data_IF_906924809413
#
_entry.id   IF_906924809413
#
_cell.length_a   1.000
_cell.length_b   1.000
_cell.length_c   1.000
_cell.angle_alpha   90.00
_cell.angle_beta   90.00
_cell.angle_gamma   90.00
#
_symmetry.space_group_name_H-M   'P 1'
#
loop_
_entity.id
_entity.type
_entity.pdbx_description
1 polymer ?
#
# COMPACT_ATOMS: atom_id res chain seq x y z
N UNK A 1 7.88 -29.78 -9.28
CA UNK A 1 7.35 -28.64 -8.10
C UNK A 1 6.22 -29.20 -7.65
N UNK A 2 6.51 -29.56 -6.19
CA UNK A 2 5.21 -30.19 -5.20
C UNK A 2 4.20 -28.77 -5.32
N UNK A 3 3.17 -28.67 -5.77
CA UNK A 3 2.25 -27.95 -5.45
C UNK A 3 1.24 -28.23 -4.48
N UNK A 4 1.40 -27.65 -2.99
CA UNK A 4 0.75 -27.61 -1.77
C UNK A 4 -0.86 -27.29 -2.13
N UNK A 5 -1.66 -28.57 -1.66
CA UNK A 5 -2.50 -27.90 -1.85
C UNK A 5 -3.50 -27.16 -0.77
N UNK A 6 -4.66 -26.62 -0.70
CA UNK A 6 -5.14 -26.15 0.83
C UNK A 6 -5.54 -27.34 1.51
N UNK A 7 -6.29 -28.50 0.99
CA UNK A 7 -6.59 -29.54 1.49
C UNK A 7 -5.70 -30.77 2.42
N UNK A 8 -3.95 -30.28 2.11
CA UNK A 8 -3.23 -31.06 2.82
C UNK A 8 -2.42 -29.62 3.69
N UNK A 9 -2.88 -28.46 3.67
CA UNK A 9 -2.54 -27.25 4.97
C UNK A 9 -3.49 -27.71 6.37
N UNK A 10 -5.03 -28.20 5.36
CA UNK A 10 -6.21 -28.11 6.25
C UNK A 10 -5.91 -29.23 7.59
N UNK A 11 -5.30 -30.13 6.25
CA UNK A 11 -5.35 -32.00 7.31
C UNK A 11 -4.19 -31.15 7.97
N UNK A 12 -3.10 -31.11 7.73
CA UNK A 12 -2.16 -30.33 8.91
C UNK A 12 -2.54 -29.74 10.29
N UNK A 13 -3.50 -29.04 9.91
CA UNK A 13 -4.23 -27.68 11.06
C UNK A 13 -4.95 -28.69 12.11
N UNK A 14 -5.82 -29.67 10.93
CA UNK A 14 -6.23 -30.58 12.27
C UNK A 14 -5.85 -31.24 13.33
N UNK A 15 -4.40 -31.74 12.93
CA UNK A 15 -4.12 -31.85 13.64
C UNK A 15 -3.36 -31.82 14.97
N UNK A 16 -3.65 -30.34 14.96
CA UNK A 16 -2.92 -29.75 15.99
C UNK A 16 -4.02 -29.22 17.37
N UNK A 17 -3.22 -28.93 18.43
CA UNK A 17 -3.82 -29.04 19.51
C UNK A 17 -4.49 -27.38 19.64
N UNK A 18 -5.68 -27.51 20.13
CA UNK A 18 -6.32 -25.37 19.54
C UNK A 18 -5.23 -24.67 19.80
N UNK A 19 -4.65 -24.83 21.28
CA UNK A 19 -3.79 -24.05 21.67
C UNK A 19 -2.75 -23.42 21.44
N UNK A 20 -2.25 -24.06 20.12
CA UNK A 20 -1.78 -24.32 18.69
C UNK A 20 -1.93 -23.12 17.89
N UNK A 21 -3.17 -23.29 17.44
CA UNK A 21 -3.69 -22.66 16.15
C UNK A 21 -3.24 -20.82 16.04
N UNK A 22 -2.96 -20.70 17.05
CA UNK A 22 -2.72 -19.61 16.68
C UNK A 22 -1.03 -19.16 16.18
N UNK A 23 -0.59 -19.67 16.59
CA UNK A 23 1.05 -19.76 16.17
C UNK A 23 1.10 -20.16 14.51
N UNK A 24 0.65 -21.43 14.24
CA UNK A 24 -0.05 -22.14 12.91
C UNK A 24 -0.75 -21.26 12.45
N UNK A 25 -1.20 -20.46 12.74
CA UNK A 25 -2.22 -19.36 11.95
C UNK A 25 -1.14 -18.27 11.06
N UNK A 26 -0.14 -17.78 12.23
CA UNK A 26 0.99 -16.55 12.16
C UNK A 26 2.06 -17.36 11.28
N UNK A 27 2.53 -18.59 11.38
CA UNK A 27 3.57 -18.82 10.65
C UNK A 27 3.06 -19.32 8.93
N UNK A 28 1.55 -19.82 8.81
CA UNK A 28 1.01 -20.07 7.38
C UNK A 28 0.89 -18.55 7.02
N UNK A 29 0.32 -17.77 7.58
CA UNK A 29 0.35 -15.89 7.10
C UNK A 29 1.68 -15.78 6.90
N UNK A 30 2.86 -16.16 7.36
CA UNK A 30 4.08 -15.63 7.01
C UNK A 30 4.61 -15.98 5.95
N UNK A 31 4.17 -17.20 5.27
CA UNK A 31 4.85 -18.03 4.67
C UNK A 31 4.01 -17.53 3.15
N UNK A 32 2.24 -17.44 3.30
CA UNK A 32 2.13 -16.50 2.15
C UNK A 32 2.57 -15.37 2.12
N UNK A 33 2.68 -14.70 3.04
CA UNK A 33 2.63 -13.24 2.70
C UNK A 33 4.60 -12.45 2.10
N UNK A 34 4.80 -14.03 1.14
CA UNK A 34 5.54 -13.94 -0.42
C UNK A 34 5.31 -12.86 -1.12
N UNK A 35 5.08 -11.84 -0.95
CA UNK A 35 4.67 -10.42 -1.87
C UNK A 35 4.21 -8.92 -1.37
N UNK A 36 4.79 -7.93 -1.01
CA UNK A 36 4.43 -7.09 -0.98
C UNK A 36 3.11 -7.07 -0.12
N UNK A 37 3.15 -6.62 1.30
CA UNK A 37 2.46 -5.86 2.06
C UNK A 37 2.09 -4.58 1.67
N UNK A 38 0.77 -4.48 1.05
CA UNK A 38 0.04 -3.17 0.56
C UNK A 38 0.59 -1.81 1.06
N UNK A 39 0.95 -1.11 0.84
CA UNK A 39 1.41 0.52 0.86
C UNK A 39 0.55 0.84 2.21
N UNK A 40 -0.80 1.06 1.69
CA UNK A 40 -2.13 0.67 2.83
C UNK A 40 -1.49 0.01 3.71
N UNK A 41 -1.37 -1.23 4.03
CA UNK A 41 -1.14 -2.33 5.41
C UNK A 41 -0.19 -1.57 5.99
N UNK A 42 1.12 -1.20 5.38
CA UNK A 42 2.20 -0.67 5.85
C UNK A 42 1.46 0.44 6.54
N UNK A 43 1.27 1.73 6.50
CA UNK A 43 0.24 3.24 6.82
C UNK A 43 -0.75 2.73 7.64
N UNK A 44 -1.14 1.91 7.61
CA UNK A 44 -1.71 1.74 9.02
C UNK A 44 -0.94 0.75 10.71
N UNK A 45 -0.29 0.14 10.43
CA UNK A 45 0.95 -0.10 11.24
C UNK A 45 1.55 0.76 11.85
N UNK A 46 1.97 2.42 10.87
CA UNK A 46 2.72 3.07 11.79
C UNK A 46 1.15 3.80 13.13
N UNK A 47 2.40 4.40 14.23
CA UNK A 47 1.92 5.24 14.93
C UNK A 47 1.28 6.01 15.10
N UNK A 48 0.31 7.40 15.35
CA UNK A 48 -0.20 8.13 14.93
C UNK A 48 0.81 9.41 14.75
N UNK A 49 1.93 9.92 15.47
CA UNK A 49 3.05 10.75 14.28
C UNK A 49 3.95 10.20 13.70
N UNK A 50 4.65 8.81 13.18
CA UNK A 50 4.87 8.41 12.04
C UNK A 50 3.95 8.85 10.84
N UNK A 51 2.55 8.61 10.86
CA UNK A 51 1.71 9.04 9.77
C UNK A 51 1.51 10.40 9.68
N UNK A 52 1.64 11.08 10.69
CA UNK A 52 1.63 12.50 10.76
C UNK A 52 2.78 13.09 10.09
N UNK A 53 4.18 12.76 10.40
CA UNK A 53 5.34 13.01 9.76
C UNK A 53 5.40 12.75 8.11
N UNK A 54 5.02 11.66 7.91
CA UNK A 54 4.57 10.84 6.42
C UNK A 54 3.47 11.88 6.13
N UNK A 55 2.59 12.18 6.12
CA UNK A 55 1.16 13.13 5.47
C UNK A 55 2.03 14.42 5.38
N UNK A 56 2.39 15.17 6.75
CA UNK A 56 3.59 16.46 6.71
C UNK A 56 4.67 16.63 5.26
N UNK A 57 5.12 15.53 4.45
CA UNK A 57 6.02 15.85 3.45
C UNK A 57 5.65 15.75 2.73
N UNK A 58 4.36 14.65 2.31
CA UNK A 58 3.73 14.78 0.62
C UNK A 58 3.07 15.56 0.64
N UNK A 59 2.62 16.48 2.01
CA UNK A 59 2.12 18.01 1.59
C UNK A 59 2.87 18.40 0.88
N UNK A 60 3.60 18.86 1.87
CA UNK A 60 5.50 19.73 1.32
C UNK A 60 5.74 19.63 -0.25
N UNK A 61 5.51 18.47 -0.83
CA UNK A 61 5.92 17.42 -1.82
C UNK A 61 4.92 17.95 -2.95
N UNK A 62 3.70 18.02 -2.68
CA UNK A 62 2.58 18.30 -3.51
C UNK A 62 2.46 19.82 -3.72
N UNK A 63 2.79 20.83 -2.80
CA UNK A 63 3.00 21.89 -2.80
C UNK A 63 3.96 22.44 -3.79
N UNK A 64 5.20 22.62 -3.63
CA UNK A 64 6.38 22.33 -4.27
C UNK A 64 5.84 21.95 -5.65
N UNK A 65 5.01 21.09 -6.52
CA UNK A 65 4.78 20.66 -7.40
C UNK A 65 3.47 21.23 -8.15
N UNK A 66 2.65 21.90 -7.51
CA UNK A 66 1.63 22.78 -7.57
C UNK A 66 2.54 24.13 -8.12
N UNK A 67 3.25 24.50 -7.18
CA UNK A 67 3.71 25.79 -7.14
C UNK A 67 4.77 26.03 -8.68
N UNK A 68 5.71 24.64 -9.03
CA UNK A 68 6.38 24.55 -9.88
C UNK A 68 5.42 24.72 -11.35
N UNK A 69 4.03 23.78 -11.48
CA UNK A 69 2.90 23.92 -12.48
C UNK A 69 2.25 24.69 -12.41
N UNK A 70 2.76 25.28 -11.93
CA UNK A 70 1.70 26.91 -11.84
C UNK A 70 1.80 27.80 -13.05
N UNK A 71 2.43 27.80 -13.71
CA UNK A 71 3.15 28.19 -15.19
C UNK A 71 2.67 27.51 -16.52
N UNK A 72 2.39 26.19 -16.90
CA UNK A 72 1.60 25.45 -16.96
C UNK A 72 0.74 25.31 -17.16
N UNK A 73 -0.35 25.52 -15.96
CA UNK A 73 -2.05 25.64 -15.73
C UNK A 73 -2.26 26.98 -16.41
N UNK A 74 -1.35 28.18 -15.90
CA UNK A 74 -1.58 28.91 -16.47
C UNK A 74 -1.84 29.15 -18.35
N UNK A 75 -1.04 28.16 -19.08
CA UNK A 75 -0.87 28.29 -20.15
C UNK A 75 -2.26 27.27 -20.23
N UNK A 76 -2.36 26.28 -20.09
CA UNK A 76 -3.69 25.51 -20.52
C UNK A 76 -5.62 26.12 -20.07
N UNK A 77 -5.04 26.85 -18.63
CA UNK A 77 -6.12 28.34 -18.17
C UNK A 77 -6.65 29.46 -19.45
N UNK A 78 -5.49 29.89 -20.24
CA UNK A 78 -5.52 30.92 -20.69
C UNK A 78 -6.39 30.83 -21.46
N UNK A 79 -6.34 29.73 -22.71
CA UNK A 79 -7.70 29.83 -23.33
C UNK A 79 -7.41 30.79 -24.77
N UNK A 80 -6.18 30.56 -24.98
CA UNK A 80 -6.17 31.56 -26.57
C UNK A 80 -6.22 30.09 -27.65
N UNK A 81 -7.58 30.05 -27.87
CA UNK A 81 -7.77 29.56 -29.22
C UNK A 81 -7.54 29.97 -29.73
N UNK A 82 -6.42 30.63 -30.54
CA UNK A 82 -5.91 31.69 -32.04
C UNK A 82 -6.83 31.38 -32.91
N UNK A 83 -8.01 32.56 -32.92
CA UNK A 83 -8.68 32.14 -34.57
C UNK A 83 -8.37 32.50 -35.54
N UNK A 84 -7.45 31.81 -36.21
CA UNK A 84 -7.32 32.11 -37.82
C UNK A 84 -8.18 32.78 -38.39
N UNK A 85 -8.14 34.06 -38.88
CA UNK A 85 -9.23 34.81 -39.54
C UNK A 85 -7.90 34.99 -40.82
#
# INVERSE_FOLDING_TARGET
MQTITHTEVQALVAKLPESKLPLAYRLLHSLTTTEGESPQAKFIRLSADERRQLLSQQAEQMKDHYEQTTDERTEWQAGDFVDES
#
